data_IF_603756440824
#
_entry.id   IF_603756440824
#
_cell.length_a   1.000
_cell.length_b   1.000
_cell.length_c   1.000
_cell.angle_alpha   90.00
_cell.angle_beta   90.00
_cell.angle_gamma   90.00
#
_symmetry.space_group_name_H-M   'P 1'
#
loop_
_entity.id
_entity.type
_entity.pdbx_description
1 polymer ?
#
# COMPACT_ATOMS: atom_id res chain seq x y z
N UNK A 1 -10.86 -13.11 24.37
CA UNK A 1 -9.82 -12.76 23.65
C UNK A 1 -9.24 -13.44 22.89
N UNK A 2 -8.61 -13.68 21.34
CA UNK A 2 -8.32 -14.90 20.85
C UNK A 2 -7.03 -15.02 21.45
N UNK A 3 -6.43 -16.27 20.96
CA UNK A 3 -5.06 -16.52 21.30
C UNK A 3 -4.03 -17.04 21.06
N UNK A 4 -4.85 -17.68 19.23
CA UNK A 4 -4.16 -18.58 18.01
C UNK A 4 -5.18 -19.64 18.24
N UNK A 5 -4.90 -20.16 17.37
CA UNK A 5 -5.17 -21.47 16.67
C UNK A 5 -6.77 -21.97 16.95
N UNK A 6 -8.01 -21.29 16.92
CA UNK A 6 -8.89 -21.20 17.71
C UNK A 6 -9.32 -21.26 18.62
N UNK A 7 -8.19 -20.78 19.74
CA UNK A 7 -8.34 -21.06 21.00
C UNK A 7 -9.03 -19.46 21.59
N UNK A 8 -9.46 -19.53 22.59
CA UNK A 8 -10.30 -18.18 23.19
C UNK A 8 -10.25 -18.25 24.62
N UNK A 9 -9.98 -17.30 25.29
CA UNK A 9 -9.95 -16.88 26.83
C UNK A 9 -11.01 -16.10 27.35
N UNK A 10 -11.60 -16.30 28.37
CA UNK A 10 -12.62 -15.71 29.12
C UNK A 10 -12.02 -14.14 29.51
N UNK A 11 -12.09 -13.03 29.29
CA UNK A 11 -11.76 -11.71 29.55
C UNK A 11 -12.99 -10.93 29.68
N UNK A 12 -12.57 -10.13 30.86
CA UNK A 12 -13.46 -8.61 30.92
C UNK A 12 -12.69 -7.63 30.01
N UNK A 13 -13.37 -6.60 29.42
CA UNK A 13 -12.89 -5.40 28.96
C UNK A 13 -13.22 -4.19 29.52
N UNK A 14 -12.43 -3.57 30.39
CA UNK A 14 -13.24 -2.23 31.01
C UNK A 14 -13.24 -0.89 30.31
N UNK A 15 -14.31 -0.40 30.27
CA UNK A 15 -14.50 1.02 29.58
C UNK A 15 -12.71 1.87 29.08
N UNK A 16 -13.03 1.80 28.07
CA UNK A 16 -11.21 2.30 27.24
C UNK A 16 -11.75 3.68 27.22
N UNK A 17 -10.59 4.38 27.55
CA UNK A 17 -11.02 6.25 27.65
C UNK A 17 -9.88 6.41 26.38
N UNK A 18 -8.68 5.55 26.28
CA UNK A 18 -7.77 5.98 25.50
C UNK A 18 -7.61 4.14 24.52
N UNK A 19 -6.63 4.68 23.75
CA UNK A 19 -6.48 3.37 22.66
C UNK A 19 -4.90 3.57 22.50
N UNK A 20 -4.08 2.88 22.60
CA UNK A 20 -2.59 2.84 21.87
C UNK A 20 -2.49 2.91 20.32
N UNK A 21 -1.62 3.41 19.97
CA UNK A 21 -1.62 3.77 18.25
C UNK A 21 -0.31 3.52 17.81
N UNK A 22 0.30 2.28 16.98
CA UNK A 22 1.35 2.39 16.67
C UNK A 22 1.50 3.14 15.69
N UNK A 23 3.06 4.33 15.68
CA UNK A 23 3.66 5.35 14.25
C UNK A 23 4.46 4.92 13.75
N UNK A 24 4.67 3.26 13.42
CA UNK A 24 6.03 2.57 12.96
C UNK A 24 6.91 2.64 14.09
N UNK A 25 8.68 2.07 13.69
CA UNK A 25 9.67 1.64 13.76
C UNK A 25 10.06 1.36 15.56
N UNK A 26 8.90 0.70 15.85
CA UNK A 26 8.31 0.45 17.51
C UNK A 26 8.04 1.33 18.34
N UNK A 27 7.38 2.58 18.06
CA UNK A 27 6.87 3.71 19.05
C UNK A 27 5.30 3.57 18.87
N UNK A 28 4.79 3.85 19.75
CA UNK A 28 3.61 3.83 20.22
C UNK A 28 3.04 4.87 20.93
N UNK A 29 1.99 5.58 20.53
CA UNK A 29 1.45 6.77 21.46
C UNK A 29 0.00 6.51 22.11
N UNK A 30 -0.31 6.95 22.85
CA UNK A 30 -1.68 7.11 23.59
C UNK A 30 -2.25 7.89 22.99
N UNK A 31 -3.55 7.51 22.66
CA UNK A 31 -4.43 8.20 21.72
C UNK A 31 -6.07 8.41 22.10
N UNK A 32 -7.31 9.36 22.79
CA UNK A 32 -8.16 9.24 22.87
C UNK A 32 -8.58 8.73 21.69
N UNK A 33 -9.99 7.93 21.42
CA UNK A 33 -10.85 7.51 20.94
C UNK A 33 -10.84 8.60 19.57
N UNK A 34 -11.23 9.73 19.21
CA UNK A 34 -11.61 10.51 17.81
C UNK A 34 -10.02 10.68 17.70
N UNK A 35 -8.95 10.99 18.41
CA UNK A 35 -7.65 11.34 17.72
C UNK A 35 -7.47 9.96 17.44
N UNK A 36 -7.75 9.09 17.71
CA UNK A 36 -7.16 7.46 17.27
C UNK A 36 -7.88 7.11 15.49
N UNK A 37 -9.38 7.62 15.34
CA UNK A 37 -10.08 7.73 14.49
C UNK A 37 -9.45 8.62 13.38
N UNK A 38 -8.96 10.05 13.68
CA UNK A 38 -8.90 10.67 12.76
C UNK A 38 -7.32 10.14 12.35
N UNK A 39 -6.67 9.35 13.18
CA UNK A 39 -4.90 8.58 12.64
C UNK A 39 -5.13 7.77 11.34
N UNK A 40 -6.45 6.54 12.04
CA UNK A 40 -6.77 5.90 10.92
C UNK A 40 -7.28 6.14 9.85
N UNK A 41 -8.22 6.96 9.78
CA UNK A 41 -9.03 7.81 8.41
C UNK A 41 -7.61 8.43 7.54
N UNK A 42 -6.50 9.33 8.37
CA UNK A 42 -5.62 9.87 7.46
C UNK A 42 -4.47 8.94 7.00
N UNK A 43 -4.43 8.17 7.52
CA UNK A 43 -3.32 6.44 6.79
C UNK A 43 -4.23 6.22 6.05
N UNK A 44 -5.48 5.78 5.80
CA UNK A 44 -6.33 5.13 4.39
C UNK A 44 -6.11 6.37 3.67
N UNK A 45 -6.51 6.91 3.63
CA UNK A 45 -6.22 8.41 2.54
C UNK A 45 -4.82 8.56 2.31
N UNK A 46 -3.83 8.70 2.84
CA UNK A 46 -2.26 8.30 2.30
C UNK A 46 -2.39 7.07 1.59
N UNK A 47 -2.14 5.86 1.98
CA UNK A 47 -1.83 5.00 1.08
C UNK A 47 -2.94 4.80 0.15
N UNK A 48 -4.37 5.63 -0.34
CA UNK A 48 -5.00 5.76 -1.41
C UNK A 48 -4.32 6.45 -2.22
N UNK A 49 -3.86 7.30 -2.20
CA UNK A 49 -3.02 8.31 -2.91
C UNK A 49 -1.59 7.69 -3.42
N UNK A 50 -0.82 6.85 -2.29
CA UNK A 50 0.21 6.40 -2.79
C UNK A 50 -0.25 5.63 -4.18
N UNK A 51 -1.14 4.57 -3.49
CA UNK A 51 -1.75 3.02 -4.21
C UNK A 51 -1.69 3.71 -5.81
N UNK A 52 -2.50 4.93 -5.92
CA UNK A 52 -2.59 5.94 -7.08
C UNK A 52 -1.72 6.15 -7.87
N UNK A 53 -0.69 6.91 -7.44
CA UNK A 53 0.69 7.17 -8.10
C UNK A 53 1.42 6.50 -8.28
N UNK A 54 1.23 4.88 -7.28
CA UNK A 54 2.06 3.45 -7.27
C UNK A 54 1.36 3.20 -9.30
N UNK A 55 0.00 2.90 -9.22
CA UNK A 55 -0.41 2.45 -10.18
C UNK A 55 -0.03 3.36 -11.71
N UNK A 56 -0.09 4.57 -11.32
CA UNK A 56 -0.11 5.43 -12.53
C UNK A 56 1.54 5.03 -13.06
N UNK A 57 2.44 4.96 -12.48
CA UNK A 57 3.89 5.25 -12.43
C UNK A 57 3.87 3.70 -13.36
N UNK A 58 2.93 2.42 -12.86
CA UNK A 58 3.32 0.94 -13.13
C UNK A 58 2.73 1.29 -14.96
N UNK A 59 1.41 2.03 -14.93
CA UNK A 59 1.25 2.06 -16.62
C UNK A 59 2.21 2.92 -17.18
N UNK A 60 2.72 4.09 -16.58
CA UNK A 60 3.75 4.66 -17.50
C UNK A 60 5.00 4.00 -18.10
N UNK A 61 5.34 3.10 -16.82
CA UNK A 61 6.43 1.88 -17.38
C UNK A 61 6.28 0.97 -18.61
N UNK A 62 4.60 0.63 -18.29
CA UNK A 62 4.20 -0.55 -19.12
C UNK A 62 4.30 0.07 -20.74
N UNK A 63 3.92 1.53 -20.61
CA UNK A 63 3.45 1.78 -21.99
C UNK A 63 4.90 2.55 -22.53
N UNK A 64 6.15 2.59 -21.91
CA UNK A 64 7.26 2.65 -22.20
C UNK A 64 8.00 1.29 -22.90
N UNK A 65 7.55 -0.13 -22.04
CA UNK A 65 8.41 -1.08 -22.49
C UNK A 65 7.81 -1.37 -23.77
N UNK A 66 6.39 -1.12 -23.88
CA UNK A 66 5.48 -1.01 -25.52
C UNK A 66 6.06 -0.54 -26.22
N UNK A 67 6.55 0.81 -25.74
CA UNK A 67 7.60 1.47 -27.02
C UNK A 67 8.25 1.24 -27.62
N UNK A 68 9.36 0.69 -26.46
CA UNK A 68 10.86 0.22 -27.10
C UNK A 68 10.58 -1.36 -27.36
N UNK A 69 9.72 -2.34 -27.32
CA UNK A 69 9.51 -3.16 -28.33
C UNK A 69 9.40 -3.40 -29.53
N UNK A 70 8.34 -2.03 -29.88
CA UNK A 70 8.21 -1.59 -30.94
C UNK A 70 9.18 -0.73 -31.99
N UNK A 71 10.50 -0.04 -30.93
CA UNK A 71 11.43 -0.07 -32.09
C UNK A 71 12.19 -0.35 -32.40
N UNK A 72 12.62 -1.61 -31.03
CA UNK A 72 13.24 -3.05 -31.61
C UNK A 72 12.58 -3.86 -32.56
N UNK A 73 11.35 -3.82 -32.85
CA UNK A 73 11.39 -5.05 -33.67
C UNK A 73 11.00 -4.10 -35.30
N UNK A 74 10.71 -3.10 -34.99
CA UNK A 74 11.34 -2.20 -36.36
C UNK A 74 12.64 -2.16 -37.18
N UNK A 75 13.29 -1.90 -36.05
CA UNK A 75 15.05 -1.95 -36.19
C UNK A 75 15.60 -3.31 -36.79
N UNK A 76 15.22 -4.00 -36.06
CA UNK A 76 14.91 -5.37 -36.85
C UNK A 76 14.42 -6.35 -38.28
N UNK A 77 13.71 -5.48 -38.21
CA UNK A 77 12.68 -5.59 -39.69
C UNK A 77 13.51 -4.52 -40.69
N UNK A 78 13.85 -3.73 -40.52
CA UNK A 78 15.00 -3.10 -41.50
C UNK A 78 16.30 -3.27 -41.19
N UNK A 79 16.99 -4.09 -40.61
CA UNK A 79 18.25 -4.83 -40.82
C UNK A 79 17.80 -6.15 -41.75
N UNK A 80 16.98 -6.81 -41.61
CA UNK A 80 16.30 -7.79 -42.69
C UNK A 80 16.29 -7.41 -44.21
N UNK A 81 15.54 -6.88 -44.39
CA UNK A 81 15.66 -6.18 -45.96
C UNK A 81 16.74 -6.10 -46.39
N UNK A 82 17.05 -6.72 -47.49
CA UNK A 82 18.14 -6.48 -48.58
C UNK A 82 17.69 -5.24 -49.57
N UNK A 83 18.74 -4.46 -49.82
CA UNK A 83 18.80 -3.58 -50.74
C UNK A 83 18.91 -4.64 -52.09
#
# INVERSE_FOLDING_TARGET
MPVGVGVYVKTTVPPIKKVLVALDAGVALEKNREDALNYVESRIKEYEVAGRQLEAQRQEIAMRMEQVQTHINQMIRAAQQPG
#
